data_IF_767417665525
#
_entry.id   IF_767417665525
#
_cell.length_a   1.000
_cell.length_b   1.000
_cell.length_c   1.000
_cell.angle_alpha   90.00
_cell.angle_beta   90.00
_cell.angle_gamma   90.00
#
_symmetry.space_group_name_H-M   'P 1'
#
loop_
_entity.id
_entity.type
_entity.pdbx_description
1 polymer ?
#
# COMPACT_ATOMS: atom_id res chain seq x y z
N UNK A 1 3.03 19.59 -25.16
CA UNK A 1 3.98 18.69 -25.98
C UNK A 1 4.96 17.97 -24.49
N UNK A 2 4.76 16.33 -24.86
CA UNK A 2 5.71 15.71 -24.71
C UNK A 2 6.49 15.15 -24.98
N UNK A 3 7.95 14.99 -25.17
CA UNK A 3 8.81 14.53 -25.19
C UNK A 3 9.16 13.16 -25.34
N UNK A 4 9.26 12.40 -26.06
CA UNK A 4 10.02 10.46 -26.06
C UNK A 4 10.02 10.17 -25.20
N UNK A 5 9.92 9.03 -24.35
CA UNK A 5 10.14 8.72 -23.15
C UNK A 5 11.51 7.84 -23.49
N UNK A 6 12.54 8.14 -23.02
CA UNK A 6 13.85 7.88 -22.82
C UNK A 6 14.08 6.37 -22.41
N UNK A 7 12.94 5.61 -21.87
CA UNK A 7 12.78 4.02 -21.73
C UNK A 7 12.17 3.13 -22.56
N UNK A 8 11.55 4.02 -23.97
CA UNK A 8 10.97 2.80 -24.55
C UNK A 8 10.92 3.33 -25.75
N UNK A 9 12.19 3.25 -26.83
CA UNK A 9 12.42 3.48 -28.04
C UNK A 9 10.97 3.54 -29.09
N UNK A 10 10.72 4.45 -29.89
CA UNK A 10 9.61 4.74 -30.57
C UNK A 10 8.95 3.70 -30.92
N UNK A 11 7.88 3.23 -29.81
CA UNK A 11 6.51 2.50 -30.27
C UNK A 11 6.10 2.81 -31.43
N UNK A 12 5.65 2.28 -32.39
CA UNK A 12 4.59 2.77 -33.58
C UNK A 12 3.30 3.20 -33.51
N UNK A 13 3.00 3.86 -33.64
CA UNK A 13 1.95 4.94 -33.04
C UNK A 13 0.69 4.51 -34.43
N UNK A 14 0.66 3.31 -34.35
CA UNK A 14 -0.85 3.03 -34.57
C UNK A 14 -2.37 3.22 -34.54
N UNK A 15 -2.76 4.48 -34.83
CA UNK A 15 -3.96 4.42 -33.35
C UNK A 15 -5.25 3.01 -34.01
N UNK A 16 -5.50 2.12 -34.67
CA UNK A 16 -5.78 1.21 -34.79
C UNK A 16 -5.37 -0.26 -34.06
N UNK A 17 -4.46 0.07 -33.68
CA UNK A 17 -3.66 -1.53 -33.12
C UNK A 17 -3.59 -1.66 -31.44
N UNK A 18 -4.68 -0.80 -30.60
CA UNK A 18 -5.46 -0.95 -29.37
C UNK A 18 -3.74 -0.17 -28.97
N UNK A 19 -4.46 -0.44 -26.83
CA UNK A 19 -3.52 0.20 -26.31
C UNK A 19 -1.74 -0.81 -26.51
N UNK A 20 -0.93 0.18 -26.42
CA UNK A 20 0.50 -0.55 -26.45
C UNK A 20 0.60 -0.99 -25.04
N UNK A 21 2.32 -2.05 -24.88
CA UNK A 21 2.28 -2.38 -23.85
C UNK A 21 3.22 -1.01 -23.40
N UNK A 22 3.36 0.27 -23.58
CA UNK A 22 3.66 1.58 -23.40
C UNK A 22 2.77 2.41 -22.97
N UNK A 23 1.07 2.06 -23.46
CA UNK A 23 0.36 2.48 -22.60
C UNK A 23 -0.22 2.06 -21.48
N UNK A 24 -0.51 0.69 -21.13
CA UNK A 24 -0.21 -0.21 -20.04
C UNK A 24 0.73 0.51 -19.04
N UNK A 25 1.83 0.42 -19.64
CA UNK A 25 3.05 0.75 -18.24
C UNK A 25 2.45 2.30 -17.76
N UNK A 26 2.28 3.23 -18.93
CA UNK A 26 1.75 4.66 -18.39
C UNK A 26 0.36 4.65 -17.38
N UNK A 27 -0.51 3.70 -17.70
CA UNK A 27 -1.66 3.52 -16.64
C UNK A 27 -1.41 3.14 -15.42
N UNK A 28 -0.06 1.94 -15.20
CA UNK A 28 0.18 1.76 -13.91
C UNK A 28 0.44 2.80 -13.14
N UNK A 29 1.55 3.93 -14.00
CA UNK A 29 1.99 4.84 -13.33
C UNK A 29 1.21 6.16 -12.68
N UNK A 30 0.16 6.51 -13.87
CA UNK A 30 -1.03 7.33 -13.60
C UNK A 30 -1.59 6.90 -12.37
N UNK A 31 -1.89 5.36 -12.08
CA UNK A 31 -3.39 4.80 -11.23
C UNK A 31 -1.53 4.80 -9.82
N UNK A 32 -0.28 4.57 -9.99
CA UNK A 32 0.28 4.74 -8.66
C UNK A 32 0.46 6.29 -7.98
N UNK A 33 0.32 7.19 -9.24
CA UNK A 33 0.03 8.34 -8.53
C UNK A 33 -1.28 8.69 -7.90
N UNK A 34 -2.50 8.43 -8.99
CA UNK A 34 -3.41 8.26 -8.08
C UNK A 34 -3.63 7.99 -6.60
N UNK A 35 -3.12 6.69 -6.31
CA UNK A 35 -3.22 5.94 -5.29
C UNK A 35 -2.48 6.51 -4.23
N UNK A 36 -1.72 7.16 -4.62
CA UNK A 36 -0.53 8.20 -3.50
C UNK A 36 -1.45 9.14 -2.86
N UNK A 37 -1.99 10.56 -4.04
CA UNK A 37 -2.90 11.17 -3.27
C UNK A 37 -4.15 11.02 -2.49
N UNK A 38 -4.97 9.72 -3.16
CA UNK A 38 -5.90 9.29 -2.28
C UNK A 38 -5.40 8.86 -0.47
N UNK A 39 -3.87 7.71 -0.40
CA UNK A 39 -3.33 7.79 0.88
C UNK A 39 -3.32 9.15 1.25
N UNK A 40 -2.85 9.90 1.05
CA UNK A 40 -3.22 11.24 1.75
C UNK A 40 -3.87 12.06 1.67
N UNK A 41 -5.01 11.77 1.50
CA UNK A 41 -6.31 12.45 1.22
C UNK A 41 -7.17 11.37 2.46
N UNK A 42 -7.06 10.77 2.72
CA UNK A 42 -7.55 9.51 3.36
C UNK A 42 -6.82 9.75 4.72
N UNK A 43 -5.35 9.77 5.03
CA UNK A 43 -4.79 9.85 5.94
C UNK A 43 -5.21 11.52 6.77
N UNK A 44 -5.50 12.32 6.00
CA UNK A 44 -6.05 13.86 6.20
C UNK A 44 -7.79 13.85 6.64
N UNK A 45 -8.72 13.01 6.21
CA UNK A 45 -9.91 12.91 6.94
C UNK A 45 -9.61 11.98 7.81
N UNK A 46 -8.77 11.01 7.87
CA UNK A 46 -9.08 9.94 9.16
C UNK A 46 -8.48 10.76 10.66
N UNK A 47 -7.82 12.06 9.88
CA UNK A 47 -6.41 12.81 11.28
C UNK A 47 -5.88 11.70 11.29
N UNK A 48 -5.20 11.14 10.68
CA UNK A 48 -4.11 10.19 10.95
C UNK A 48 -3.13 9.95 9.82
N UNK A 49 -2.13 10.01 10.67
CA UNK A 49 -0.52 10.00 9.99
C UNK A 49 -0.49 8.38 9.37
N UNK A 50 0.68 8.40 8.27
CA UNK A 50 1.00 7.36 7.66
C UNK A 50 1.45 5.89 8.61
N UNK A 51 2.24 6.21 9.81
CA UNK A 51 2.55 5.09 10.35
C UNK A 51 1.06 4.86 11.29
N UNK A 52 0.07 5.34 11.55
CA UNK A 52 -0.90 5.46 12.14
C UNK A 52 -1.92 4.29 11.28
N UNK A 53 -1.98 4.38 10.10
CA UNK A 53 -2.71 3.65 9.32
C UNK A 53 -1.97 1.87 9.06
N UNK A 54 -1.15 2.52 8.77
CA UNK A 54 0.08 1.01 8.87
C UNK A 54 -0.27 0.28 10.31
N UNK A 55 -0.22 0.94 11.43
CA UNK A 55 0.00 0.17 12.72
C UNK A 55 -1.72 -0.37 12.41
N UNK A 56 -2.60 0.26 12.76
CA UNK A 56 -3.99 -0.12 12.71
C UNK A 56 -4.20 -1.30 11.85
N UNK A 57 -3.45 -1.33 10.82
CA UNK A 57 -4.23 -2.20 9.55
C UNK A 57 -2.80 -4.23 9.93
N UNK A 58 -1.82 -3.70 10.50
CA UNK A 58 -1.09 -4.41 11.31
C UNK A 58 -1.97 -5.40 12.64
N UNK A 59 -2.17 -4.44 13.58
CA UNK A 59 -2.80 -4.63 14.50
C UNK A 59 -4.27 -5.67 14.42
N UNK A 60 -4.98 -5.22 13.28
CA UNK A 60 -6.17 -5.99 13.01
C UNK A 60 -5.73 -6.99 12.06
N UNK A 61 -4.74 -7.28 11.23
CA UNK A 61 -4.30 -8.60 10.74
C UNK A 61 -3.83 -9.77 12.03
N UNK A 62 -3.36 -9.11 12.76
CA UNK A 62 -2.63 -9.93 13.70
C UNK A 62 -3.95 -10.24 14.59
N UNK A 63 -5.32 -9.63 14.99
CA UNK A 63 -6.22 -9.87 15.66
C UNK A 63 -6.98 -11.28 15.11
N UNK A 64 -7.35 -10.95 13.59
CA UNK A 64 -7.78 -11.63 12.34
C UNK A 64 -7.27 -13.32 12.81
N UNK A 65 -6.04 -13.12 12.81
CA UNK A 65 -4.96 -14.16 12.20
C UNK A 65 -5.04 -15.22 14.23
N UNK A 66 -6.08 -14.55 15.35
CA UNK A 66 -5.75 -15.34 16.79
C UNK A 66 -5.14 -14.91 17.43
N UNK A 67 -4.09 -13.89 17.10
CA UNK A 67 -2.95 -13.70 17.71
C UNK A 67 -2.61 -12.43 18.68
N UNK A 68 -1.92 -12.40 19.61
CA UNK A 68 -1.73 -11.37 20.43
C UNK A 68 -0.69 -10.23 19.60
N UNK A 69 -1.15 -8.96 19.30
CA UNK A 69 -0.46 -8.17 18.84
C UNK A 69 -0.02 -7.13 20.08
N UNK A 70 1.23 -7.01 20.22
CA UNK A 70 1.94 -5.93 21.25
C UNK A 70 3.14 -5.32 20.52
N UNK A 71 3.60 -3.86 21.68
CA UNK A 71 4.28 -2.93 20.48
C UNK A 71 5.16 -3.27 20.42
N UNK A 72 6.34 -4.50 20.64
CA UNK A 72 7.01 -5.22 20.18
C UNK A 72 7.13 -5.35 18.74
N UNK A 73 6.16 -6.35 18.77
CA UNK A 73 6.00 -6.84 17.13
C UNK A 73 5.34 -5.87 16.08
N UNK A 74 4.70 -4.88 16.84
CA UNK A 74 4.69 -3.87 15.96
C UNK A 74 5.81 -3.00 15.41
N UNK A 75 6.49 -2.76 16.65
CA UNK A 75 7.66 -2.19 16.42
C UNK A 75 8.52 -2.75 15.21
N UNK A 76 8.63 -3.97 15.06
CA UNK A 76 9.16 -4.48 14.47
C UNK A 76 9.01 -4.69 12.62
N UNK A 77 7.50 -4.72 12.50
CA UNK A 77 6.58 -5.14 11.77
C UNK A 77 6.92 -3.54 10.91
N UNK A 78 6.42 -2.77 11.48
CA UNK A 78 6.85 -0.99 10.92
C UNK A 78 8.19 -0.72 10.53
N UNK A 79 9.19 -1.25 10.62
CA UNK A 79 10.81 -0.64 11.09
C UNK A 79 10.73 0.00 11.91
N UNK A 80 10.16 0.05 12.93
CA UNK A 80 10.29 1.40 13.97
C UNK A 80 11.23 1.27 15.03
N UNK A 81 11.92 2.10 15.82
CA UNK A 81 12.33 1.71 17.55
C UNK A 81 11.06 1.93 18.51
N UNK A 82 11.55 1.01 19.63
CA UNK A 82 10.72 0.73 20.29
C UNK A 82 10.04 2.42 21.19
N UNK A 83 10.97 3.27 21.17
CA UNK A 83 10.34 4.22 21.49
C UNK A 83 9.38 5.35 20.27
N UNK A 84 9.80 5.29 19.38
CA UNK A 84 8.70 5.47 18.37
C UNK A 84 7.38 4.62 18.17
N UNK A 85 7.62 2.88 18.19
CA UNK A 85 6.29 2.51 18.36
C UNK A 85 5.36 2.78 19.67
N UNK A 86 6.04 3.08 20.90
CA UNK A 86 5.09 3.08 22.08
C UNK A 86 4.43 4.65 21.85
N UNK A 87 5.55 5.74 21.05
CA UNK A 87 4.60 7.11 21.01
C UNK A 87 3.54 7.11 20.17
N UNK A 88 3.89 6.02 18.95
CA UNK A 88 2.45 5.82 18.01
C UNK A 88 1.21 5.11 18.69
N UNK A 89 1.36 4.30 19.78
CA UNK A 89 0.41 3.40 20.54
C UNK A 89 0.08 4.60 21.31
N UNK A 90 0.10 5.21 21.91
CA UNK A 90 0.25 6.13 23.19
C UNK A 90 -1.15 6.98 22.02
N UNK A 91 -0.22 7.71 21.19
CA UNK A 91 -1.29 8.52 20.32
C UNK A 91 -2.69 7.89 19.30
N UNK A 92 -2.69 6.57 18.99
CA UNK A 92 -3.57 6.08 18.91
C UNK A 92 -4.84 5.63 19.69
N UNK A 93 -4.22 5.36 21.00
CA UNK A 93 -5.07 4.75 21.96
C UNK A 93 -5.92 6.08 22.21
N UNK A 94 -5.14 7.37 22.65
CA UNK A 94 -5.19 8.54 22.94
C UNK A 94 -6.73 9.94 21.79
N UNK A 95 -6.19 8.78 20.75
CA UNK A 95 -7.53 9.25 19.44
C UNK A 95 -8.64 8.24 19.59
N UNK A 96 -8.21 7.62 20.75
CA UNK A 96 -9.24 6.18 20.61
C UNK A 96 -9.40 5.32 19.93
N UNK A 97 -8.54 4.53 18.97
CA UNK A 97 -8.86 4.12 17.91
C UNK A 97 -8.16 2.47 18.28
N UNK A 98 -7.00 2.70 19.49
CA UNK A 98 -6.64 0.94 20.51
C UNK A 98 -7.24 1.52 21.84
N UNK A 99 -6.88 0.00 22.69
CA UNK A 99 -6.73 0.19 23.74
C UNK A 99 -5.77 -0.66 24.16
N UNK A 100 -5.07 -0.38 25.69
CA UNK A 100 -4.40 -1.64 25.61
C UNK A 100 -5.23 -2.71 27.39
N UNK A 101 -4.32 -3.78 26.74
CA UNK A 101 -5.44 -4.80 27.51
C UNK A 101 -4.17 -6.14 28.09
N UNK A 102 -4.26 -6.59 29.68
CA UNK A 102 -3.19 -7.85 30.14
C UNK A 102 -3.73 -8.67 28.98
N UNK A 103 -2.78 -9.74 28.96
CA UNK A 103 -2.97 -10.83 28.21
C UNK A 103 -3.48 -12.17 28.68
N UNK A 104 -4.69 -13.04 28.30
CA UNK A 104 -5.46 -13.47 28.69
C UNK A 104 -4.47 -14.38 30.08
N UNK A 105 -3.53 -15.20 29.43
CA UNK A 105 -2.62 -16.39 30.25
C UNK A 105 -1.59 -15.11 30.65
N UNK A 106 -1.27 -14.17 30.32
CA UNK A 106 -0.63 -13.54 31.23
C UNK A 106 -0.32 -12.25 31.28
N UNK A 107 -1.03 -11.77 32.43
CA UNK A 107 -1.29 -10.33 32.92
C UNK A 107 0.02 -9.32 33.00
N UNK A 108 1.34 -9.98 32.76
CA UNK A 108 2.43 -9.17 32.38
C UNK A 108 2.53 -8.72 31.01
N UNK A 109 1.89 -9.64 30.19
CA UNK A 109 2.10 -9.00 29.00
C UNK A 109 1.04 -8.10 28.48
N UNK A 110 1.39 -7.06 27.81
CA UNK A 110 0.42 -6.34 27.45
C UNK A 110 0.46 -6.60 25.44
N UNK A 111 -1.32 -6.61 25.31
CA UNK A 111 -1.60 -6.54 24.10
C UNK A 111 -2.55 -5.24 23.55
N UNK A 112 -2.23 -5.29 22.41
CA UNK A 112 -3.12 -4.39 21.68
C UNK A 112 -4.18 -4.58 21.18
N UNK A 113 -5.47 -3.98 21.32
CA UNK A 113 -6.83 -4.31 20.58
C UNK A 113 -7.28 -2.76 19.74
N UNK A 114 -7.79 -3.40 19.20
CA UNK A 114 -8.03 -2.10 17.87
C UNK A 114 -9.56 -2.05 18.50
N UNK A 115 -10.13 -0.87 18.69
CA UNK A 115 -11.32 -0.44 19.27
C UNK A 115 -12.24 -0.25 17.65
N UNK A 116 -13.67 -1.00 18.08
CA UNK A 116 -14.88 -1.54 16.70
C UNK A 116 -14.02 0.21 16.16
N UNK A 117 -14.53 1.40 16.75
CA UNK A 117 -14.44 2.48 16.42
C UNK A 117 -13.42 3.28 15.24
N UNK A 118 -12.46 2.22 15.68
CA UNK A 118 -11.20 2.89 14.80
C UNK A 118 -11.44 2.17 13.04
N UNK A 119 -12.09 0.81 13.35
CA UNK A 119 -12.55 0.18 12.38
C UNK A 119 -13.34 0.64 11.34
N UNK A 120 -14.47 1.69 12.50
CA UNK A 120 -15.91 2.24 11.34
C UNK A 120 -15.46 3.19 10.74
N UNK A 121 -14.83 4.35 11.24
CA UNK A 121 -13.71 5.59 10.46
C UNK A 121 -13.07 5.32 9.47
N UNK A 122 -12.41 4.54 9.28
CA UNK A 122 -11.34 3.69 8.17
C UNK A 122 -12.82 3.15 7.22
N UNK A 123 -13.71 2.61 7.93
CA UNK A 123 -14.56 2.19 6.66
C UNK A 123 -15.39 3.22 6.24
N UNK A 124 -15.88 3.83 7.03
CA UNK A 124 -16.78 5.47 6.35
C UNK A 124 -16.12 5.89 5.74
N UNK A 125 -14.36 6.37 5.66
CA UNK A 125 -13.71 7.01 4.87
C UNK A 125 -13.12 6.48 3.38
N UNK A 126 -13.31 5.15 3.73
CA UNK A 126 -12.68 4.01 2.24
C UNK A 126 -13.89 3.18 2.00
N UNK A 127 -14.92 3.46 2.40
CA UNK A 127 -16.29 2.41 1.93
C UNK A 127 -16.94 3.51 0.64
N UNK A 128 -17.08 4.23 0.39
CA UNK A 128 -17.61 4.58 -0.84
C UNK A 128 -17.12 4.42 -1.94
N UNK A 129 -15.00 4.58 -1.73
CA UNK A 129 -14.80 4.48 -2.89
C UNK A 129 -14.50 2.52 -2.60
N UNK A 130 -14.23 2.41 -2.16
CA UNK A 130 -14.30 0.71 -2.31
C UNK A 130 -15.04 0.23 -2.94
N UNK A 131 -16.50 0.81 -2.84
CA UNK A 131 -17.74 0.39 -3.40
C UNK A 131 -17.87 0.87 -4.70
N UNK A 132 -16.82 1.86 -5.42
CA UNK A 132 -17.11 2.74 -6.43
C UNK A 132 -16.10 1.53 -7.38
N UNK A 133 -14.82 1.17 -6.47
CA UNK A 133 -14.00 0.17 -7.03
C UNK A 133 -14.61 -1.15 -7.36
N UNK A 134 -15.30 -1.80 -6.69
CA UNK A 134 -15.80 -3.02 -6.60
C UNK A 134 -17.05 -3.10 -8.09
N UNK A 135 -17.58 -1.99 -7.89
CA UNK A 135 -18.51 -1.52 -9.27
C UNK A 135 -18.04 -1.55 -10.59
N UNK A 136 -16.67 -0.93 -10.58
CA UNK A 136 -15.79 -0.74 -11.93
C UNK A 136 -15.32 -2.68 -12.11
N UNK A 137 -14.73 -3.13 -11.18
CA UNK A 137 -14.17 -4.53 -11.28
C UNK A 137 -15.65 -5.56 -11.91
N UNK A 138 -17.17 -5.34 -11.06
CA UNK A 138 -17.86 -6.10 -11.86
C UNK A 138 -18.83 -5.64 -13.47
N UNK A 139 -18.22 -4.48 -13.69
CA UNK A 139 -18.47 -4.03 -14.82
C UNK A 139 -17.50 -4.51 -16.26
N UNK A 140 -16.50 -5.06 -15.66
CA UNK A 140 -15.27 -6.06 -16.12
C UNK A 140 -16.19 -7.45 -17.06
N UNK A 141 -15.62 -7.45 -18.19
CA UNK A 141 -16.17 -9.05 -18.04
C UNK A 141 -15.31 -10.12 -17.63
N UNK A 142 -15.58 -11.37 -17.59
CA UNK A 142 -14.86 -12.60 -17.13
C UNK A 142 -13.65 -12.55 -17.62
N UNK A 143 -13.33 -12.69 -18.78
CA UNK A 143 -12.14 -12.33 -19.56
C UNK A 143 -11.13 -10.97 -18.97
N UNK A 144 -11.89 -10.07 -18.88
CA UNK A 144 -11.24 -9.05 -18.65
C UNK A 144 -10.47 -9.06 -17.51
N UNK A 145 -11.43 -9.47 -16.37
CA UNK A 145 -11.15 -9.46 -15.03
C UNK A 145 -9.87 -10.59 -14.96
N UNK A 146 -9.85 -11.67 -15.37
CA UNK A 146 -8.66 -12.71 -15.49
C UNK A 146 -7.54 -12.15 -15.85
N UNK A 147 -7.23 -11.34 -16.99
CA UNK A 147 -6.45 -10.52 -17.75
C UNK A 147 -5.88 -9.41 -16.63
N UNK A 148 -6.67 -8.74 -16.20
CA UNK A 148 -6.16 -7.72 -15.28
C UNK A 148 -6.02 -8.47 -13.74
N UNK A 149 -6.28 -9.26 -13.22
CA UNK A 149 -5.76 -9.97 -11.73
C UNK A 149 -4.37 -10.81 -12.80
N UNK A 150 -4.13 -11.51 -13.52
CA UNK A 150 -2.86 -11.66 -13.89
C UNK A 150 -2.05 -11.13 -14.06
N UNK A 151 -2.12 -9.68 -14.87
CA UNK A 151 -1.11 -8.65 -14.79
C UNK A 151 -0.92 -7.96 -13.73
N UNK A 152 -2.04 -7.82 -13.10
CA UNK A 152 -1.29 -7.24 -11.71
C UNK A 152 -0.41 -7.77 -10.80
N UNK A 153 -1.14 -9.22 -10.53
CA UNK A 153 -0.48 -10.06 -9.41
C UNK A 153 1.30 -10.44 -10.17
N UNK A 154 1.35 -10.60 -11.29
CA UNK A 154 2.84 -10.75 -12.24
C UNK A 154 3.47 -9.36 -12.47
N UNK A 155 2.99 -8.34 -12.07
CA UNK A 155 3.51 -6.85 -12.39
C UNK A 155 3.68 -6.81 -10.22
N UNK A 156 3.21 -6.93 -9.72
CA UNK A 156 3.34 -7.28 -8.11
C UNK A 156 4.24 -8.39 -7.40
N UNK A 157 4.56 -8.95 -8.24
CA UNK A 157 5.87 -10.18 -8.29
C UNK A 157 6.89 -9.34 -8.46
N UNK A 158 7.22 -9.04 -9.26
CA UNK A 158 8.09 -8.07 -10.27
C UNK A 158 8.57 -6.66 -9.42
N UNK A 159 7.38 -6.22 -8.22
CA UNK A 159 8.00 -5.36 -7.99
C UNK A 159 8.27 -5.28 -6.76
N UNK A 160 7.90 -6.41 -6.37
CA UNK A 160 8.17 -6.90 -4.89
C UNK A 160 8.92 -7.50 -4.32
N UNK A 161 10.10 -7.87 -5.64
CA UNK A 161 11.25 -8.90 -5.81
C UNK A 161 12.34 -8.09 -4.61
N UNK A 162 13.26 -7.85 -3.96
CA UNK A 162 13.95 -7.23 -3.44
C UNK A 162 15.04 -7.19 -4.37
N UNK A 163 15.56 -5.87 -4.73
CA UNK A 163 16.90 -5.63 -5.59
C UNK A 163 18.03 -6.23 -4.59
N UNK A 164 19.11 -6.95 -5.02
CA UNK A 164 20.10 -7.20 -3.98
C UNK A 164 20.67 -6.43 -3.83
N UNK A 165 21.48 -6.06 -2.03
CA UNK A 165 21.64 -4.83 -2.23
C UNK A 165 23.02 -3.72 -3.09
N UNK A 166 23.70 -5.47 -3.66
CA UNK A 166 25.09 -4.94 -4.12
C UNK A 166 24.47 -5.27 -6.14
N UNK A 167 23.11 -4.75 -6.56
CA UNK A 167 23.17 -5.05 -7.84
C UNK A 167 24.22 -3.79 -8.48
N UNK A 168 24.86 -3.71 -9.35
CA UNK A 168 26.02 -3.12 -9.82
C UNK A 168 25.19 -1.93 -10.36
N UNK A 169 25.53 -0.43 -10.16
CA UNK A 169 24.84 0.27 -11.74
C UNK A 169 25.00 -0.46 -12.93
N UNK A 170 23.89 -0.58 -13.58
CA UNK A 170 24.47 -0.50 -15.42
C UNK A 170 26.03 0.61 -15.51
N UNK A 171 26.56 0.12 -16.06
CA UNK A 171 27.90 1.15 -16.55
C UNK A 171 27.28 2.11 -17.58
N UNK A 172 27.12 3.77 -16.81
CA UNK A 172 26.87 5.06 -17.85
C UNK A 172 27.39 4.56 -19.37
N UNK A 173 26.36 4.51 -20.44
CA UNK A 173 26.73 4.51 -21.80
C UNK A 173 27.80 5.54 -22.15
N UNK A 174 28.49 5.43 -22.89
CA UNK A 174 29.78 6.07 -23.37
C UNK A 174 29.33 7.26 -23.72
N UNK A 175 30.35 8.64 -23.25
CA UNK A 175 29.93 9.84 -23.59
C UNK A 175 30.57 9.65 -25.32
N UNK A 176 29.17 10.05 -26.05
CA UNK A 176 29.58 10.09 -27.71
C UNK A 176 30.30 11.25 -27.88
N UNK A 177 31.62 11.71 -27.08
CA UNK A 177 32.41 13.15 -27.95
C UNK A 177 32.32 13.13 -29.20
N UNK A 178 32.09 14.15 -29.68
CA UNK A 178 31.70 14.59 -30.75
C UNK A 178 32.82 15.63 -31.42
#
# INVERSE_FOLDING_TARGET
MSGPSYWYGAASDDPAAGPTAVDVLEAVRRHREAEAAMRRRTQRAARMGENDLRALRWIVAQERAGLSPNAAGLARALGMSTAASAKLVARLEAAGHLRREPHADDGRVVVLRSRPSAHARIREVLAPMHERMLRLAESLEPVERRTVVDFLDRLGAIVGEPEPPDAPFPPTPPRQDR
#
